data_IF_073710604329
#
_entry.id   IF_073710604329
#
_cell.length_a   1.000
_cell.length_b   1.000
_cell.length_c   1.000
_cell.angle_alpha   90.00
_cell.angle_beta   90.00
_cell.angle_gamma   90.00
#
_symmetry.space_group_name_H-M   'P 1'
#
loop_
_entity.id
_entity.type
_entity.pdbx_description
1 polymer ?
#
# COMPACT_ATOMS: atom_id res chain seq x y z
N UNK A 1 -30.73 49.96 24.64
CA UNK A 1 -30.05 48.66 23.78
C UNK A 1 -28.76 47.93 24.89
N UNK A 2 -28.84 46.81 24.83
CA UNK A 2 -27.89 45.92 25.64
C UNK A 2 -28.24 45.88 26.59
N UNK A 3 -28.94 44.14 27.27
CA UNK A 3 -28.30 42.93 27.96
C UNK A 3 -28.48 41.75 27.10
N UNK A 4 -27.52 41.00 27.31
CA UNK A 4 -27.02 40.11 26.43
C UNK A 4 -27.60 38.90 27.19
N UNK A 5 -28.09 38.29 27.10
CA UNK A 5 -28.70 36.65 28.27
C UNK A 5 -27.58 35.84 28.21
N UNK A 6 -25.99 35.85 29.55
CA UNK A 6 -25.12 35.12 28.74
C UNK A 6 -25.64 33.57 30.02
N UNK A 7 -26.74 32.78 29.22
CA UNK A 7 -26.61 31.36 29.54
C UNK A 7 -25.32 30.76 30.12
N UNK A 8 -25.23 30.58 31.01
CA UNK A 8 -23.70 30.22 31.73
C UNK A 8 -24.66 28.93 32.07
N UNK A 9 -24.60 27.73 31.77
CA UNK A 9 -25.15 26.35 31.39
C UNK A 9 -23.61 25.50 31.87
N UNK A 10 -23.90 25.06 33.42
CA UNK A 10 -22.53 24.02 33.63
C UNK A 10 -22.83 22.50 33.55
N UNK A 11 -22.37 22.15 32.83
CA UNK A 11 -21.87 21.01 32.48
C UNK A 11 -21.64 20.18 33.19
N UNK A 12 -21.93 19.03 33.96
CA UNK A 12 -21.81 18.46 34.98
C UNK A 12 -20.76 17.23 33.75
N UNK A 13 -19.54 17.13 34.58
CA UNK A 13 -18.43 16.21 33.92
C UNK A 13 -18.59 14.48 33.65
N UNK A 14 -19.22 14.20 33.23
CA UNK A 14 -20.01 12.72 32.86
C UNK A 14 -20.55 12.47 31.71
N UNK A 15 -21.48 13.43 31.72
CA UNK A 15 -23.03 13.30 30.44
C UNK A 15 -21.78 13.60 28.73
N UNK A 16 -20.93 14.23 28.63
CA UNK A 16 -19.79 14.32 27.40
C UNK A 16 -19.38 12.89 27.14
N UNK A 17 -18.76 12.33 28.15
CA UNK A 17 -17.85 11.11 28.35
C UNK A 17 -19.32 9.81 27.63
N UNK A 18 -20.55 10.28 27.92
CA UNK A 18 -21.51 8.91 27.53
C UNK A 18 -21.52 9.67 26.36
N UNK A 19 -21.65 11.14 26.24
CA UNK A 19 -22.35 11.38 24.59
C UNK A 19 -20.71 10.86 23.83
N UNK A 20 -20.12 11.16 24.16
CA UNK A 20 -18.93 10.79 23.71
C UNK A 20 -18.75 8.85 22.55
N UNK A 21 -18.65 8.73 23.92
CA UNK A 21 -18.67 6.72 23.81
C UNK A 21 -20.17 6.08 23.23
N UNK A 22 -21.33 7.06 22.92
CA UNK A 22 -22.62 6.73 22.32
C UNK A 22 -22.50 7.28 20.60
N UNK A 23 -21.44 8.20 20.36
CA UNK A 23 -21.33 8.88 19.23
C UNK A 23 -20.83 8.20 18.96
N UNK A 24 -19.25 8.08 19.16
CA UNK A 24 -17.96 8.05 18.53
C UNK A 24 -17.81 6.25 18.75
N UNK A 25 -18.22 5.63 19.71
CA UNK A 25 -17.91 3.68 19.79
C UNK A 25 -16.68 4.12 20.91
N UNK A 26 -16.91 2.75 21.80
CA UNK A 26 -15.22 2.92 22.78
C UNK A 26 -14.34 2.77 21.85
N UNK A 27 -13.84 3.61 22.51
CA UNK A 27 -12.19 3.74 21.98
C UNK A 27 -11.24 2.65 21.95
N UNK A 28 -11.56 1.49 22.86
CA UNK A 28 -11.27 0.76 23.41
C UNK A 28 -10.99 -0.31 22.20
N UNK A 29 -10.44 -0.09 21.45
CA UNK A 29 -9.87 -0.75 19.73
C UNK A 29 -9.54 -1.75 20.40
N UNK A 30 -10.40 -3.29 20.41
CA UNK A 30 -9.92 -4.49 20.96
C UNK A 30 -8.50 -4.95 19.49
N UNK A 31 -7.70 -4.53 19.34
CA UNK A 31 -7.13 -4.95 18.21
C UNK A 31 -7.26 -6.54 18.07
N UNK A 32 -8.35 -6.84 17.18
CA UNK A 32 -8.56 -7.97 16.49
C UNK A 32 -7.17 -8.59 16.32
N UNK A 33 -7.39 -9.85 16.24
CA UNK A 33 -5.86 -11.01 16.41
C UNK A 33 -6.08 -11.13 14.54
N UNK A 34 -5.86 -9.74 14.20
CA UNK A 34 -6.11 -9.87 12.82
C UNK A 34 -4.75 -10.78 12.15
N UNK A 35 -5.12 -11.66 11.05
CA UNK A 35 -3.36 -12.55 10.48
C UNK A 35 -3.48 -10.62 9.68
N UNK A 36 -2.16 -10.30 9.96
CA UNK A 36 -1.56 -9.30 9.10
C UNK A 36 -1.86 -9.17 7.66
N UNK A 37 -3.01 -8.20 7.61
CA UNK A 37 -3.54 -7.71 5.84
C UNK A 37 -2.45 -7.09 5.55
N UNK A 38 -1.29 -7.55 5.15
CA UNK A 38 -0.18 -7.20 5.07
C UNK A 38 0.98 -7.57 5.00
N UNK A 39 1.93 -8.00 4.15
CA UNK A 39 3.00 -8.98 4.43
C UNK A 39 4.35 -8.13 3.85
N UNK A 40 5.29 -7.91 4.44
CA UNK A 40 6.40 -7.14 3.49
C UNK A 40 7.06 -8.25 2.54
N UNK A 41 6.72 -7.95 1.20
CA UNK A 41 6.98 -8.39 0.12
C UNK A 41 8.66 -9.29 0.01
N UNK A 42 9.12 -8.39 0.87
CA UNK A 42 10.87 -9.08 0.61
C UNK A 42 11.66 -9.76 1.74
N UNK A 43 10.29 -9.81 2.89
CA UNK A 43 10.51 -10.76 4.01
C UNK A 43 9.60 -11.91 4.28
N UNK A 44 9.10 -12.20 2.62
CA UNK A 44 8.00 -13.69 2.88
C UNK A 44 8.61 -14.68 2.86
N UNK A 45 8.30 -15.74 3.51
CA UNK A 45 8.66 -17.29 3.37
C UNK A 45 7.97 -17.86 1.84
N UNK A 46 9.06 -18.76 1.47
CA UNK A 46 8.73 -19.38 0.10
C UNK A 46 7.18 -19.57 0.07
N UNK A 47 6.29 -20.35 0.72
CA UNK A 47 5.36 -20.97 0.75
C UNK A 47 4.32 -19.95 1.15
N UNK A 48 4.51 -18.80 1.47
CA UNK A 48 3.71 -17.25 1.59
C UNK A 48 3.93 -16.68 0.39
N UNK A 49 5.25 -16.68 0.04
CA UNK A 49 5.11 -15.98 -1.18
C UNK A 49 4.51 -16.94 -2.57
N UNK A 50 4.15 -17.87 -2.87
CA UNK A 50 3.43 -18.82 -3.64
C UNK A 50 1.92 -18.37 -3.43
N UNK A 51 1.56 -18.43 -2.55
CA UNK A 51 0.18 -18.09 -2.29
C UNK A 51 0.05 -16.62 -2.31
N UNK A 52 0.58 -15.39 -1.80
CA UNK A 52 0.36 -14.00 -1.78
C UNK A 52 0.50 -14.11 -3.65
N UNK A 53 1.47 -14.51 -4.00
CA UNK A 53 1.68 -14.72 -5.97
C UNK A 53 0.63 -14.90 -6.86
N UNK A 54 -0.44 -16.28 -6.36
CA UNK A 54 -1.32 -16.36 -6.93
C UNK A 54 -2.56 -15.66 -6.58
N UNK A 55 -2.76 -15.51 -5.77
CA UNK A 55 -3.72 -14.36 -4.96
C UNK A 55 -3.67 -12.65 -5.73
N UNK A 56 -2.47 -12.60 -6.34
CA UNK A 56 -2.06 -11.25 -6.68
C UNK A 56 -2.29 -11.16 -8.47
N UNK A 57 -2.28 -12.70 -8.93
CA UNK A 57 -2.33 -12.67 -10.50
C UNK A 57 -4.21 -12.81 -10.56
N UNK A 58 -4.57 -14.01 -9.83
CA UNK A 58 -6.38 -13.51 -9.77
C UNK A 58 -6.82 -11.79 -9.86
N UNK A 59 -6.21 -11.24 -8.75
CA UNK A 59 -6.68 -9.72 -8.31
C UNK A 59 -6.29 -9.04 -9.16
N UNK A 60 -5.18 -9.30 -10.21
CA UNK A 60 -4.87 -8.28 -11.64
C UNK A 60 -5.43 -8.61 -12.59
N UNK A 61 -5.78 -9.84 -13.01
CA UNK A 61 -6.38 -10.60 -13.86
C UNK A 61 -8.20 -9.84 -13.93
N UNK A 62 -9.00 -9.54 -12.08
CA UNK A 62 -9.84 -9.24 -11.92
C UNK A 62 -10.42 -7.49 -12.53
N UNK A 63 -9.16 -6.88 -11.91
CA UNK A 63 -8.95 -5.24 -12.14
C UNK A 63 -8.82 -5.26 -13.44
N UNK A 64 -7.55 -6.27 -14.60
CA UNK A 64 -7.85 -5.73 -15.93
C UNK A 64 -9.09 -5.51 -16.50
N UNK A 65 -9.71 -6.80 -15.83
CA UNK A 65 -11.46 -7.01 -17.03
C UNK A 65 -12.61 -5.45 -16.46
N UNK A 66 -12.28 -5.49 -15.10
CA UNK A 66 -13.00 -4.72 -14.62
C UNK A 66 -13.04 -3.54 -15.06
N UNK A 67 -11.71 -2.77 -15.01
CA UNK A 67 -11.94 -1.68 -15.22
C UNK A 67 -11.33 -1.44 -16.81
N UNK A 68 -11.01 -2.68 -17.25
CA UNK A 68 -11.17 -2.30 -18.85
C UNK A 68 -9.39 -2.19 -19.61
N UNK A 69 -8.54 -2.26 -18.40
CA UNK A 69 -6.79 -1.70 -18.97
C UNK A 69 -6.70 -2.03 -19.81
N UNK A 70 -5.77 -1.42 -20.46
CA UNK A 70 -4.98 -1.92 -21.60
C UNK A 70 -4.19 -2.38 -21.44
N UNK A 71 -3.30 -2.88 -22.81
CA UNK A 71 -1.40 -3.30 -22.29
C UNK A 71 -0.66 -1.86 -22.10
N UNK A 72 -1.23 -0.63 -22.51
CA UNK A 72 -0.36 0.70 -22.27
C UNK A 72 -0.53 0.76 -20.84
N UNK A 73 -1.20 0.20 -19.88
CA UNK A 73 -1.07 0.05 -18.44
C UNK A 73 -0.19 -0.88 -17.61
N UNK A 74 -1.05 -2.18 -18.21
CA UNK A 74 -0.61 -3.40 -17.39
C UNK A 74 0.06 -4.11 -18.80
N UNK A 75 1.04 -4.80 -18.73
CA UNK A 75 1.54 -5.20 -20.08
C UNK A 75 1.26 -6.82 -19.71
N UNK A 76 1.14 -7.59 -20.76
CA UNK A 76 0.92 -9.53 -20.62
C UNK A 76 2.40 -10.06 -19.61
N UNK A 77 3.34 -9.37 -19.88
CA UNK A 77 4.91 -9.84 -18.86
C UNK A 77 4.85 -8.99 -17.82
N UNK A 78 3.76 -8.22 -17.20
CA UNK A 78 3.41 -7.26 -15.98
C UNK A 78 4.78 -8.17 -15.14
N UNK A 79 4.65 -9.21 -14.89
CA UNK A 79 5.03 -10.25 -13.87
C UNK A 79 6.77 -10.39 -13.84
N UNK A 80 7.11 -10.03 -15.21
CA UNK A 80 8.67 -9.85 -15.11
C UNK A 80 9.45 -8.57 -14.95
N UNK A 81 8.43 -7.76 -14.39
CA UNK A 81 8.54 -6.45 -13.99
C UNK A 81 8.76 -6.13 -12.64
N UNK A 82 9.39 -6.25 -11.54
CA UNK A 82 9.55 -5.61 -9.83
C UNK A 82 8.83 -4.72 -9.76
N UNK A 83 9.26 -3.15 -10.58
CA UNK A 83 8.39 -1.99 -10.52
C UNK A 83 6.74 -2.34 -10.39
N UNK A 84 6.70 -3.38 -11.12
CA UNK A 84 5.12 -3.25 -11.70
C UNK A 84 4.50 -3.94 -10.42
N UNK A 85 5.20 -5.15 -10.20
CA UNK A 85 4.95 -6.16 -9.23
C UNK A 85 4.95 -5.52 -8.21
N UNK A 86 5.75 -4.83 -7.35
CA UNK A 86 5.51 -3.59 -6.16
C UNK A 86 4.33 -2.95 -6.27
N UNK A 87 3.48 -2.21 -7.59
CA UNK A 87 2.83 -1.24 -7.75
C UNK A 87 1.79 -1.67 -7.61
N UNK A 88 1.33 -3.10 -8.36
CA UNK A 88 0.37 -3.99 -7.93
C UNK A 88 -0.44 -4.70 -6.66
N UNK A 89 0.67 -4.95 -6.04
CA UNK A 89 0.85 -5.77 -4.77
C UNK A 89 0.14 -4.19 -3.98
N UNK A 90 0.81 -3.59 -3.63
CA UNK A 90 0.34 -2.40 -3.09
C UNK A 90 -0.65 -1.81 -3.35
N UNK A 91 -1.18 -1.89 -4.39
CA UNK A 91 -2.47 -1.45 -4.77
C UNK A 91 -3.69 -2.52 -4.50
N UNK A 92 -3.65 -3.70 -4.45
CA UNK A 92 -4.35 -5.08 -3.92
C UNK A 92 -4.36 -4.77 -2.06
N UNK A 93 -3.69 -4.32 -1.83
CA UNK A 93 -3.26 -4.26 -0.31
C UNK A 93 -4.22 -3.06 -0.23
N UNK A 94 -4.28 -1.99 -0.33
CA UNK A 94 -5.08 -0.76 -0.47
C UNK A 94 -6.61 -1.45 -0.85
N UNK A 95 -7.15 -1.94 -1.88
CA UNK A 95 -8.02 -2.42 -2.08
C UNK A 95 -8.68 -3.67 -0.99
N UNK A 96 -8.26 -4.55 -0.36
CA UNK A 96 -8.39 -4.99 0.77
C UNK A 96 -8.18 -4.52 2.07
N UNK A 97 -8.07 -3.40 2.36
CA UNK A 97 -7.60 -2.30 3.33
C UNK A 97 -9.50 -1.65 3.46
N UNK A 98 -9.65 -1.65 2.15
CA UNK A 98 -10.91 -0.49 1.68
C UNK A 98 -12.10 -1.30 2.28
N UNK A 99 -12.58 -2.27 2.59
CA UNK A 99 -13.62 -3.44 2.68
C UNK A 99 -13.49 -3.71 4.36
N UNK A 100 -13.06 -3.22 5.42
CA UNK A 100 -13.07 -3.66 6.30
C UNK A 100 -14.13 -3.85 7.00
N UNK A 101 -14.70 -4.15 8.33
CA UNK A 101 -15.98 -4.16 8.72
C UNK A 101 -15.85 -2.77 9.89
N UNK A 102 -14.62 -1.91 10.00
CA UNK A 102 -14.50 -0.84 10.65
C UNK A 102 -14.51 0.34 9.99
N UNK A 103 -15.11 0.57 8.53
CA UNK A 103 -14.73 0.74 7.54
C UNK A 103 -15.86 2.31 7.71
N UNK A 104 -16.33 3.20 8.06
CA UNK A 104 -17.29 4.28 7.66
C UNK A 104 -18.29 4.54 6.20
N UNK A 105 -17.79 3.64 5.54
CA UNK A 105 -18.15 3.56 4.08
C UNK A 105 -17.44 4.30 2.89
N UNK A 106 -16.37 5.22 3.27
CA UNK A 106 -15.54 5.81 2.20
C UNK A 106 -14.36 5.24 2.00
N UNK A 107 -14.00 4.33 2.52
CA UNK A 107 -12.84 2.98 2.20
C UNK A 107 -12.54 2.51 0.51
N UNK A 108 -13.77 1.98 -0.16
CA UNK A 108 -14.03 2.29 -1.61
C UNK A 108 -13.89 3.02 -2.13
N UNK A 109 -14.45 4.42 -1.88
CA UNK A 109 -14.08 5.70 -2.72
C UNK A 109 -12.45 6.29 -2.47
N UNK A 110 -12.06 6.20 -1.40
CA UNK A 110 -10.99 6.11 -1.33
C UNK A 110 -9.61 5.20 -1.98
N UNK A 111 -9.89 4.33 -2.55
CA UNK A 111 -9.40 3.14 -2.99
C UNK A 111 -9.39 3.46 -4.31
N UNK A 112 -10.29 4.11 -5.00
CA UNK A 112 -10.74 4.55 -6.79
C UNK A 112 -9.67 5.65 -6.88
N UNK A 113 -9.64 6.57 -5.64
CA UNK A 113 -9.22 8.14 -5.57
C UNK A 113 -7.21 7.54 -5.86
N UNK A 114 -6.67 6.69 -4.83
CA UNK A 114 -5.29 6.39 -4.83
C UNK A 114 -5.30 5.19 -6.59
N UNK A 115 -6.22 4.86 -6.66
CA UNK A 115 -6.25 3.58 -8.03
C UNK A 115 -5.58 4.84 -9.02
N UNK A 116 -6.47 5.60 -9.21
CA UNK A 116 -5.96 7.00 -10.17
C UNK A 116 -4.90 6.95 -10.45
N UNK A 117 -3.87 7.52 -9.49
CA UNK A 117 -2.31 7.85 -9.40
C UNK A 117 -1.32 6.66 -9.84
N UNK A 118 -2.31 5.32 -8.99
CA UNK A 118 -1.13 4.08 -9.57
C UNK A 118 -0.97 3.68 -11.23
N UNK A 119 -2.48 4.12 -11.59
CA UNK A 119 -2.68 3.82 -13.15
C UNK A 119 -1.66 4.58 -13.58
N UNK A 120 -0.99 5.63 -13.69
CA UNK A 120 -0.19 6.89 -14.51
C UNK A 120 0.95 6.81 -14.29
N UNK A 121 1.39 6.08 -12.89
CA UNK A 121 2.45 5.19 -12.45
C UNK A 121 2.84 4.36 -13.45
N UNK A 122 2.15 2.95 -13.06
CA UNK A 122 1.74 1.99 -14.20
C UNK A 122 2.13 2.37 -15.72
N UNK A 123 1.48 2.96 -16.34
CA UNK A 123 1.75 3.84 -17.75
C UNK A 123 3.02 4.00 -17.48
N UNK A 124 3.74 5.00 -16.98
CA UNK A 124 4.95 5.62 -17.01
C UNK A 124 6.33 4.17 -16.86
N UNK A 125 5.95 3.26 -15.85
CA UNK A 125 6.43 1.94 -15.73
C UNK A 125 6.49 1.38 -16.98
N UNK A 126 5.20 1.16 -17.76
CA UNK A 126 5.19 0.29 -18.74
C UNK A 126 5.61 0.88 -20.31
N UNK A 127 5.52 2.04 -20.27
CA UNK A 127 6.52 3.10 -21.14
C UNK A 127 8.15 2.77 -21.27
N UNK A 128 8.51 3.03 -20.07
CA UNK A 128 9.93 2.62 -19.89
C UNK A 128 10.21 1.59 -19.87
N UNK A 129 9.50 0.51 -19.58
CA UNK A 129 9.99 -0.95 -19.83
C UNK A 129 9.69 -1.45 -21.40
N UNK A 130 8.91 -0.72 -22.18
CA UNK A 130 8.80 -0.53 -24.04
C UNK A 130 8.32 -1.93 -24.59
N UNK A 131 8.54 -2.97 -23.43
CA UNK A 131 7.64 -4.16 -24.16
C UNK A 131 6.69 -4.43 -25.08
N UNK A 132 5.41 -3.55 -24.56
CA UNK A 132 4.35 -3.23 -25.79
C UNK A 132 4.91 -2.82 -26.47
N UNK A 133 5.15 -1.76 -27.06
CA UNK A 133 6.00 -1.25 -28.76
C UNK A 133 6.37 -2.63 -29.31
N UNK A 134 7.56 -3.09 -28.01
CA UNK A 134 8.46 -3.97 -28.94
C UNK A 134 7.91 -5.62 -29.67
N UNK A 135 6.20 -5.72 -28.75
CA UNK A 135 6.06 -6.71 -29.06
C UNK A 135 6.32 -8.00 -28.26
N UNK A 136 7.16 -7.56 -27.45
CA UNK A 136 8.19 -8.35 -26.81
C UNK A 136 8.66 -8.00 -25.14
N UNK A 137 9.13 -9.05 -24.20
CA UNK A 137 9.37 -8.55 -23.15
C UNK A 137 11.11 -8.45 -23.40
N UNK A 138 10.93 -7.11 -22.97
CA UNK A 138 12.38 -6.27 -22.96
C UNK A 138 12.88 -6.58 -20.97
N UNK A 139 13.97 -7.47 -20.45
CA UNK A 139 14.22 -7.21 -19.35
C UNK A 139 15.10 -5.97 -18.95
N UNK A 140 14.56 -5.89 -17.14
CA UNK A 140 14.70 -4.60 -16.67
C UNK A 140 16.22 -4.85 -16.21
N UNK A 141 17.08 -3.79 -16.72
CA UNK A 141 18.27 -3.57 -16.28
C UNK A 141 18.62 -3.16 -14.88
N UNK A 142 19.03 -4.26 -13.75
CA UNK A 142 19.46 -3.63 -12.61
C UNK A 142 20.24 -3.05 -12.27
N UNK A 143 20.11 -1.63 -11.79
CA UNK A 143 20.92 -1.17 -11.40
C UNK A 143 21.75 -1.27 -10.05
N UNK A 144 23.41 -1.38 -10.14
CA UNK A 144 23.80 -1.30 -8.97
C UNK A 144 24.52 0.33 -8.31
N UNK A 145 24.00 0.27 -7.21
CA UNK A 145 24.31 1.21 -6.43
C UNK A 145 26.13 1.27 -5.96
N UNK A 146 26.62 2.69 -6.41
CA UNK A 146 28.26 2.55 -6.30
C UNK A 146 28.65 2.26 -4.58
N UNK A 147 29.81 1.20 -4.59
CA UNK A 147 30.32 0.89 -3.20
C UNK A 147 30.93 2.17 -2.36
N UNK A 148 30.82 2.07 -1.18
CA UNK A 148 31.05 3.42 -0.45
C UNK A 148 29.73 3.75 -0.09
N UNK A 149 28.71 3.96 -0.12
CA UNK A 149 27.39 4.43 0.11
C UNK A 149 27.04 3.66 1.51
N UNK A 150 26.14 4.46 2.26
CA UNK A 150 25.26 3.75 3.18
C UNK A 150 24.58 2.68 3.08
N UNK A 151 25.04 1.31 3.50
CA UNK A 151 24.50 -0.07 3.91
C UNK A 151 25.71 -0.97 2.47
N UNK A 152 26.23 -0.25 2.07
CA UNK A 152 27.73 -1.37 1.55
C UNK A 152 28.46 -1.54 2.78
N UNK A 153 28.68 -3.40 3.30
CA UNK A 153 29.49 -3.54 4.21
C UNK A 153 30.63 -3.49 3.93
N UNK A 154 31.37 -1.98 4.44
CA UNK A 154 32.30 -2.07 4.47
C UNK A 154 33.19 -2.23 6.02
N UNK A 155 33.03 -3.48 6.71
CA UNK A 155 33.86 -3.91 7.89
C UNK A 155 35.06 -3.93 7.22
N UNK A 156 35.72 -2.24 7.23
CA UNK A 156 37.52 -2.74 7.67
C UNK A 156 37.73 -4.00 8.09
N UNK A 157 38.54 -4.28 7.53
CA UNK A 157 39.35 -5.41 8.57
C UNK A 157 41.11 -4.56 8.96
N UNK A 158 41.36 -3.59 9.73
CA UNK A 158 42.20 -3.15 10.11
C UNK A 158 43.48 -4.22 10.54
N UNK A 159 44.50 -4.37 9.88
CA UNK A 159 46.02 -5.52 9.61
C UNK A 159 46.85 -4.28 10.24
N UNK A 160 46.44 -3.36 11.09
CA UNK A 160 47.35 -2.56 11.74
C UNK A 160 47.36 -1.99 13.17
N UNK A 161 47.45 -3.08 14.44
CA UNK A 161 47.36 -3.16 15.65
C UNK A 161 48.88 -3.63 15.86
N UNK A 162 49.90 -2.81 16.73
CA UNK A 162 51.00 -3.33 17.03
C UNK A 162 50.89 -3.92 18.10
N UNK A 163 51.98 -4.87 18.44
CA UNK A 163 52.02 -6.56 19.61
C UNK A 163 52.42 -5.29 20.94
#
# INVERSE_FOLDING_TARGET
>A
MDEEDSFEYTVGGGAEDEFAAMLFGSAEGKRSKRIPMTYRWRDMDPRTAETVWKHLGEWVQWLVDTYHLPTSVIPDCWWKHSDMVAELYGLQRAEQASYTEDDGGFGPITFHERMTSSIERMRDHTRTAGCVGLQAHRATVRRVLPPGGPGSSSMGHDPGAPA
#
